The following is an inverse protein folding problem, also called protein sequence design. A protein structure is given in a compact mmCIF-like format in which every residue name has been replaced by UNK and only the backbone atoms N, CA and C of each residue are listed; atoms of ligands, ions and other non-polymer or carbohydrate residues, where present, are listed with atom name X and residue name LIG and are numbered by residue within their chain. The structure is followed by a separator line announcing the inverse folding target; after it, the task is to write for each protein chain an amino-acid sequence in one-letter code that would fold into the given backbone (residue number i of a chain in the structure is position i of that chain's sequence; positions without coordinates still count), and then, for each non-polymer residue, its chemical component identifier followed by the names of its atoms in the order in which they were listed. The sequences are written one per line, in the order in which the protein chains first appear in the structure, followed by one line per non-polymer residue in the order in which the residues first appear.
data_IF_693593660762
#
_entry.id   IF_693593660762
#
_cell.length_a   1.000
_cell.length_b   1.000
_cell.length_c   1.000
_cell.angle_alpha   90.00
_cell.angle_beta   90.00
_cell.angle_gamma   90.00
#
_symmetry.space_group_name_H-M   'P 1'
#
loop_
_entity.id
_entity.type
_entity.pdbx_description
1 polymer ?
#
# COMPACT_ATOMS: atom_id res chain seq x y z
N UNK A 1 -9.44 -17.58 -20.65
CA UNK A 1 -10.39 -16.89 -19.57
C UNK A 1 -10.76 -15.59 -20.02
N UNK A 2 -11.45 -14.85 -19.88
CA UNK A 2 -12.00 -13.59 -20.58
C UNK A 2 -11.85 -12.41 -19.38
N UNK A 3 -11.02 -13.15 -18.27
CA UNK A 3 -10.61 -12.20 -17.81
C UNK A 3 -9.38 -12.98 -17.17
N UNK A 4 -8.19 -11.20 -17.07
CA UNK A 4 -6.89 -12.29 -16.63
C UNK A 4 -6.53 -11.26 -15.87
N UNK A 5 -5.43 -11.38 -14.68
CA UNK A 5 -4.57 -10.31 -13.72
C UNK A 5 -3.89 -9.38 -15.00
N UNK A 6 -3.74 -8.71 -14.59
CA UNK A 6 -2.53 -6.99 -14.65
C UNK A 6 -1.63 -7.84 -14.77
N UNK A 7 -0.79 -7.92 -15.20
CA UNK A 7 1.11 -8.14 -14.73
C UNK A 7 1.62 -6.77 -14.88
N UNK A 8 2.16 -6.47 -13.89
CA UNK A 8 3.13 -5.43 -13.39
C UNK A 8 5.02 -5.52 -13.68
N UNK A 9 4.95 -6.85 -13.72
CA UNK A 9 6.14 -7.28 -12.83
C UNK A 9 7.58 -6.82 -13.74
N UNK A 10 7.17 -6.65 -15.37
CA UNK A 10 7.87 -5.90 -16.29
C UNK A 10 8.57 -4.17 -15.70
N UNK A 11 7.36 -4.02 -15.55
CA UNK A 11 7.80 -2.58 -14.86
C UNK A 11 8.74 -2.24 -13.99
N UNK A 12 8.51 -2.95 -12.66
CA UNK A 12 9.10 -3.72 -11.46
C UNK A 12 10.63 -3.53 -12.19
N UNK A 13 10.83 -4.76 -13.01
CA UNK A 13 12.25 -5.38 -13.87
C UNK A 13 12.42 -4.40 -14.87
N UNK A 14 12.07 -3.36 -15.18
CA UNK A 14 12.93 -2.19 -15.35
C UNK A 14 13.14 -0.82 -14.89
N UNK A 15 12.45 -0.81 -13.12
CA UNK A 15 12.58 0.15 -12.79
C UNK A 15 14.28 -0.59 -11.68
N UNK A 16 14.30 -2.19 -11.34
CA UNK A 16 15.26 -2.28 -10.67
C UNK A 16 16.29 -2.04 -11.43
N UNK A 17 16.70 -2.30 -12.86
CA UNK A 17 17.31 -2.15 -14.11
C UNK A 17 17.88 -0.56 -13.99
N UNK A 18 17.03 0.31 -13.57
CA UNK A 18 17.23 1.47 -13.79
C UNK A 18 18.24 2.15 -12.99
N UNK A 19 19.66 2.46 -13.31
CA UNK A 19 20.52 3.10 -12.37
C UNK A 19 20.22 4.15 -11.66
N UNK A 20 19.01 5.60 -12.27
CA UNK A 20 18.80 6.32 -12.09
C UNK A 20 17.53 6.51 -10.62
N UNK A 21 16.85 5.29 -10.76
CA UNK A 21 16.00 5.08 -9.84
C UNK A 21 16.58 4.42 -8.31
N UNK A 22 15.03 4.64 -7.14
CA UNK A 22 15.39 3.77 -6.26
C UNK A 22 14.57 3.02 -6.04
N UNK A 23 13.87 1.63 -5.94
CA UNK A 23 13.12 1.15 -6.06
C UNK A 23 13.11 0.68 -4.76
N UNK A 24 11.99 1.17 -4.48
CA UNK A 24 11.72 0.55 -2.76
C UNK A 24 10.51 -0.19 -2.87
N UNK A 25 10.15 -1.36 -2.13
CA UNK A 25 9.15 -2.07 -1.82
C UNK A 25 8.15 -2.22 -0.42
N UNK A 26 7.25 -2.65 -0.48
CA UNK A 26 6.14 -2.65 0.76
C UNK A 26 5.86 -4.08 0.65
N UNK A 27 5.44 -4.73 1.82
CA UNK A 27 4.81 -6.15 1.98
C UNK A 27 3.65 -6.06 2.73
N UNK A 28 2.50 -7.03 1.96
CA UNK A 28 1.20 -6.84 2.67
C UNK A 28 1.49 -8.06 3.69
N UNK A 29 0.91 -7.98 5.01
CA UNK A 29 1.14 -8.98 6.15
C UNK A 29 0.93 -10.28 5.74
N UNK A 30 0.30 -10.61 4.52
CA UNK A 30 -0.37 -12.30 4.23
C UNK A 30 1.00 -13.19 3.51
N UNK A 31 1.62 -12.18 2.61
CA UNK A 31 2.57 -12.58 1.78
C UNK A 31 3.86 -13.46 2.27
N UNK A 32 4.16 -12.91 3.86
CA UNK A 32 5.00 -13.82 4.61
C UNK A 32 4.43 -15.02 4.97
N UNK A 33 3.41 -15.45 4.69
CA UNK A 33 2.49 -16.99 5.80
C UNK A 33 2.68 -17.70 4.10
N UNK A 34 1.92 -16.74 3.18
CA UNK A 34 1.56 -17.66 1.45
C UNK A 34 3.20 -18.06 1.13
N UNK A 35 3.94 -17.19 1.11
CA UNK A 35 5.40 -17.34 0.08
C UNK A 35 5.77 -18.67 0.91
N UNK A 36 6.11 -18.77 1.37
CA UNK A 36 6.61 -20.38 2.31
C UNK A 36 6.06 -21.49 1.51
N UNK A 37 4.63 -21.64 1.60
CA UNK A 37 3.92 -22.62 0.95
C UNK A 37 4.03 -22.62 -0.87
N UNK A 38 3.85 -21.47 -1.16
CA UNK A 38 4.53 -21.62 -2.78
C UNK A 38 5.99 -21.79 -3.09
N UNK A 39 6.85 -21.62 -1.95
CA UNK A 39 8.14 -22.24 -2.38
C UNK A 39 8.27 -23.68 -1.79
N UNK A 40 7.18 -25.16 -0.90
CA UNK A 40 6.78 -26.51 -0.95
C UNK A 40 7.37 -26.16 0.67
N UNK A 41 7.65 -25.48 1.37
CA UNK A 41 7.68 -25.04 3.12
C UNK A 41 5.71 -25.10 3.27
N UNK A 42 6.06 -26.16 4.85
CA UNK A 42 4.88 -26.58 5.59
C UNK A 42 3.74 -24.98 5.70
N UNK A 43 3.08 -25.43 5.09
CA UNK A 43 1.95 -24.26 5.21
C UNK A 43 1.55 -23.66 6.97
N UNK A 44 1.29 -22.64 6.40
CA UNK A 44 1.72 -21.00 7.51
C UNK A 44 2.50 -20.86 8.00
N UNK A 45 4.12 -21.78 7.61
CA UNK A 45 5.04 -21.12 7.89
C UNK A 45 5.25 -19.75 7.70
N UNK A 46 5.87 -18.99 8.84
CA UNK A 46 6.31 -17.67 8.48
C UNK A 46 7.49 -17.20 8.59
N UNK A 47 7.68 -16.89 6.74
CA UNK A 47 8.77 -16.28 6.21
C UNK A 47 9.26 -15.06 6.38
N UNK A 48 8.86 -14.67 6.73
CA UNK A 48 9.62 -12.87 6.99
C UNK A 48 10.84 -12.35 6.49
N UNK A 49 12.10 -13.28 7.36
CA UNK A 49 13.41 -12.68 6.86
C UNK A 49 13.62 -13.47 5.75
N UNK A 50 13.22 -14.34 5.38
CA UNK A 50 13.32 -15.06 4.11
C UNK A 50 12.91 -14.16 3.15
N UNK A 51 11.73 -13.98 3.10
CA UNK A 51 10.92 -12.97 2.24
C UNK A 51 11.71 -11.67 1.89
N UNK A 52 12.39 -11.00 2.67
CA UNK A 52 13.20 -9.94 3.00
C UNK A 52 14.61 -10.03 2.39
N UNK A 53 15.01 -11.21 2.66
CA UNK A 53 16.49 -11.58 1.85
C UNK A 53 15.99 -12.11 0.53
N UNK A 54 15.21 -12.91 0.05
CA UNK A 54 14.48 -12.92 -1.39
C UNK A 54 14.55 -11.72 -1.89
N UNK A 55 13.88 -10.15 -1.54
CA UNK A 55 13.29 -9.36 -2.02
C UNK A 55 14.82 -8.15 -2.44
N UNK A 56 15.76 -8.49 -1.44
CA UNK A 56 17.04 -7.70 -1.43
C UNK A 56 17.95 -8.67 -2.72
N UNK A 57 17.69 -9.71 -2.98
CA UNK A 57 18.54 -10.57 -3.72
C UNK A 57 17.89 -10.39 -5.49
N UNK A 58 16.66 -9.81 -5.45
CA UNK A 58 15.92 -9.44 -6.76
C UNK A 58 16.17 -8.34 -7.41
N UNK A 59 16.99 -7.15 -6.00
CA UNK A 59 17.48 -6.14 -6.52
C UNK A 59 17.00 -4.74 -5.75
N UNK A 60 15.73 -4.58 -5.12
CA UNK A 60 15.20 -3.55 -4.74
C UNK A 60 15.91 -3.27 -3.06
N UNK A 61 15.95 -2.23 -3.27
CA UNK A 61 16.88 -1.16 -2.20
C UNK A 61 16.69 -1.55 -1.16
N UNK A 62 15.12 -0.65 -1.11
CA UNK A 62 14.87 -0.74 0.24
C UNK A 62 13.41 -1.67 0.39
N UNK A 63 13.54 -2.56 1.53
CA UNK A 63 12.00 -3.54 1.73
C UNK A 63 11.58 -2.75 3.08
N UNK A 64 10.37 -2.79 2.99
CA UNK A 64 9.56 -2.15 4.25
C UNK A 64 8.23 -3.08 4.25
N UNK A 65 7.75 -2.80 5.55
CA UNK A 65 6.69 -3.89 6.53
C UNK A 65 5.36 -2.79 6.14
N UNK A 66 4.45 -3.19 5.29
CA UNK A 66 2.70 -2.50 5.35
C UNK A 66 2.56 -2.16 6.78
N UNK A 67 2.90 -3.23 7.72
CA UNK A 67 2.57 -2.87 9.25
C UNK A 67 2.68 -1.60 9.90
N UNK A 68 3.55 -0.78 9.02
CA UNK A 68 4.46 0.03 9.79
C UNK A 68 2.90 1.33 9.43
N UNK A 69 2.55 1.03 8.58
CA UNK A 69 1.78 1.89 7.58
C UNK A 69 0.40 1.97 8.21
N UNK A 70 -0.36 -0.23 8.48
CA UNK A 70 -1.20 0.25 9.15
C UNK A 70 -1.23 0.73 10.15
N UNK A 71 -0.31 0.86 11.50
CA UNK A 71 -0.13 0.83 12.66
C UNK A 71 -0.84 2.66 12.37
N UNK A 72 0.07 3.35 11.61
CA UNK A 72 -0.11 4.52 11.36
C UNK A 72 -1.94 4.86 11.39
N UNK A 73 -1.84 4.22 10.13
CA UNK A 73 -3.98 4.34 9.52
C UNK A 73 -4.37 4.12 10.80
N UNK A 74 -3.95 3.65 11.94
CA UNK A 74 -5.48 3.13 13.01
C UNK A 74 -5.28 4.52 13.99
N UNK A 75 -3.68 4.99 13.68
CA UNK A 75 -3.56 6.22 14.86
C UNK A 75 -4.30 7.16 14.38
N UNK A 76 -4.43 7.41 12.68
CA UNK A 76 -5.19 8.42 12.08
C UNK A 76 -6.86 8.15 12.04
N UNK A 77 -7.46 7.33 12.09
CA UNK A 77 -8.67 6.52 12.05
C UNK A 77 -9.30 6.79 13.14
N UNK A 78 -8.26 6.38 14.40
CA UNK A 78 -8.08 6.81 15.79
C UNK A 78 -8.66 8.10 15.95
N UNK A 79 -8.06 8.82 15.77
CA UNK A 79 -8.17 10.74 16.09
C UNK A 79 -9.11 10.82 15.26
N UNK A 80 -9.29 10.69 13.82
CA UNK A 80 -10.97 10.98 13.04
C UNK A 80 -11.72 10.35 13.66
N UNK A 81 -11.88 9.39 14.42
CA UNK A 81 -13.20 8.67 15.17
C UNK A 81 -13.67 9.48 16.29
N UNK A 82 -12.21 9.59 17.53
CA UNK A 82 -12.18 10.36 18.51
C UNK A 82 -13.16 11.96 18.35
N UNK A 83 -12.36 12.77 16.77
CA UNK A 83 -12.52 13.73 16.64
C UNK A 83 -14.33 13.98 16.23
N UNK A 84 -14.80 13.11 15.70
CA UNK A 84 -16.19 12.35 14.96
C UNK A 84 -17.01 12.67 15.71
N UNK A 85 -16.92 11.74 17.16
CA UNK A 85 -17.65 11.33 18.50
C UNK A 85 -17.82 13.19 19.38
N UNK A 86 -16.62 13.70 19.75
CA UNK A 86 -16.93 14.96 20.27
C UNK A 86 -17.24 16.03 19.90
N UNK A 87 -17.31 15.97 18.77
CA UNK A 87 -17.44 17.47 17.63
C UNK A 87 -18.67 17.14 16.74
N UNK A 88 -19.19 15.79 17.17
CA UNK A 88 -20.72 16.13 16.17
C UNK A 88 -20.30 15.54 14.80
N UNK A 89 -19.41 14.28 14.65
CA UNK A 89 -19.55 14.00 13.34
C UNK A 89 -19.56 13.04 12.60
N UNK A 90 -20.22 12.22 11.44
CA UNK A 90 -21.62 11.63 11.24
C UNK A 90 -20.31 9.62 11.53
N UNK A 91 -21.61 8.90 12.12
CA UNK A 91 -21.39 7.68 12.79
C UNK A 91 -22.50 6.85 12.90
N UNK A 92 -21.83 5.45 12.08
CA UNK A 92 -21.28 5.37 12.73
C UNK A 92 -19.92 5.78 11.45
N UNK A 93 -18.63 5.35 11.73
CA UNK A 93 -17.79 5.64 10.82
C UNK A 93 -17.34 4.16 10.45
N UNK A 94 -17.02 4.05 8.89
CA UNK A 94 -16.33 2.84 8.61
C UNK A 94 -14.90 2.99 7.85
N UNK A 95 -13.87 1.63 8.78
CA UNK A 95 -12.72 2.06 7.59
C UNK A 95 -12.60 2.20 6.40
N UNK A 96 -11.65 2.84 5.57
CA UNK A 96 -11.66 3.09 3.76
C UNK A 96 -10.69 1.70 3.63
N UNK A 97 -10.11 1.18 4.23
CA UNK A 97 -8.72 0.54 3.55
C UNK A 97 -8.66 -0.33 2.73
N UNK A 98 -9.93 -0.78 2.18
CA UNK A 98 -10.36 -1.95 0.94
C UNK A 98 -10.85 -1.14 -0.16
N UNK A 99 -10.34 -0.96 -1.02
CA UNK A 99 -10.63 -0.32 -2.08
C UNK A 99 -12.08 -1.21 -2.74
N UNK A 100 -12.20 -2.67 -2.64
CA UNK A 100 -13.36 -3.23 -3.55
C UNK A 100 -14.98 -3.02 -2.73
N UNK A 101 -14.60 -2.22 -1.44
CA UNK A 101 -15.36 -1.88 -0.15
C UNK A 101 -15.77 -0.30 -0.76
N UNK A 102 -14.85 0.34 -1.10
CA UNK A 102 -14.85 1.73 -1.17
C UNK A 102 -15.92 1.82 -2.73
N UNK A 103 -14.82 1.01 -3.72
CA UNK A 103 -15.78 0.99 -5.24
C UNK A 103 -17.30 0.99 -5.03
N UNK A 104 -17.89 -0.05 -3.98
CA UNK A 104 -19.01 -0.21 -4.40
C UNK A 104 -20.00 0.65 -3.51
N UNK A 105 -19.25 1.05 -1.97
CA UNK A 105 -19.81 2.75 -1.30
C UNK A 105 -20.09 3.84 -2.70
N UNK A 106 -19.53 3.83 -3.34
CA UNK A 106 -19.25 4.98 -4.88
C UNK A 106 -20.64 4.80 -5.75
N UNK A 107 -20.60 3.52 -6.08
CA UNK A 107 -21.32 3.13 -6.72
C UNK A 107 -22.59 2.47 -6.67
N UNK A 108 -23.28 1.97 -5.28
CA UNK A 108 -24.32 1.31 -5.02
C UNK A 108 -25.19 1.86 -3.31
N UNK A 109 -23.84 2.37 -3.06
CA UNK A 109 -24.75 3.53 -1.88
C UNK A 109 -24.23 4.87 -1.36
N UNK A 110 -23.96 5.65 -2.36
CA UNK A 110 -23.14 6.90 -2.17
C UNK A 110 -23.67 7.87 -1.34
N UNK A 111 -24.75 7.54 -0.45
CA UNK A 111 -25.42 8.58 0.80
C UNK A 111 -24.79 7.53 1.91
N UNK A 112 -24.23 6.85 2.00
CA UNK A 112 -22.61 5.98 2.85
C UNK A 112 -21.63 6.92 2.95
N UNK A 113 -20.99 7.63 1.58
CA UNK A 113 -19.93 7.90 1.41
C UNK A 113 -19.11 9.10 2.80
N UNK A 114 -20.22 9.91 4.13
CA UNK A 114 -20.32 10.34 4.95
C UNK A 114 -19.68 9.65 6.18
N UNK A 115 -19.78 8.69 5.98
CA UNK A 115 -19.32 7.16 7.01
C UNK A 115 -18.26 6.65 7.06
N UNK A 116 -17.68 6.67 5.57
CA UNK A 116 -16.37 6.53 5.20
C UNK A 116 -14.94 7.27 5.96
N UNK A 117 -14.23 6.52 6.52
CA UNK A 117 -13.21 7.45 6.98
C UNK A 117 -12.14 8.18 5.94
N UNK A 118 -11.88 9.36 6.10
CA UNK A 118 -10.89 10.25 5.58
C UNK A 118 -9.57 9.40 4.86
N UNK A 119 -9.28 8.90 5.85
CA UNK A 119 -7.60 8.47 5.97
C UNK A 119 -7.14 7.27 4.66
N UNK A 120 -6.16 7.45 4.28
CA UNK A 120 -5.48 6.37 2.90
C UNK A 120 -5.26 5.36 3.66
N UNK A 121 -5.49 4.03 2.83
CA UNK A 121 -5.43 3.16 3.23
C UNK A 121 -3.61 2.89 3.75
N UNK A 122 -3.21 1.29 4.20
CA UNK A 122 -2.23 1.53 4.72
C UNK A 122 -0.84 1.84 3.61
N UNK A 123 -1.63 0.75 1.95
CA UNK A 123 -0.61 0.85 1.01
C UNK A 123 -0.30 2.26 0.62
N UNK A 124 -1.19 2.74 0.91
CA UNK A 124 -0.94 4.46 0.32
C UNK A 124 -0.87 5.19 1.41
N UNK A 125 -1.28 5.01 2.51
CA UNK A 125 -0.25 6.14 3.41
C UNK A 125 1.52 5.65 3.66
N UNK A 126 1.73 4.49 3.27
CA UNK A 126 3.47 3.95 3.28
C UNK A 126 3.71 4.69 2.08
N UNK A 127 3.48 4.65 0.46
CA UNK A 127 3.74 5.43 -0.50
C UNK A 127 4.08 6.52 -0.35
N UNK A 128 3.32 7.72 0.25
CA UNK A 128 3.02 9.25 0.51
C UNK A 128 4.48 9.38 1.50
N UNK A 129 4.10 8.92 2.97
CA UNK A 129 5.46 8.13 3.80
C UNK A 129 6.69 8.66 3.23
N UNK A 130 6.55 7.34 2.45
CA UNK A 130 8.28 6.95 1.39
C UNK A 130 8.60 8.24 0.42
N UNK A 131 7.62 8.89 0.02
CA UNK A 131 8.36 10.23 -1.28
C UNK A 131 8.26 11.49 -0.66
N UNK A 132 7.91 11.73 0.66
CA UNK A 132 7.68 13.09 1.70
C UNK A 132 9.12 12.61 2.48
N UNK A 133 8.18 12.31 4.01
CA UNK A 133 9.13 11.85 4.73
C UNK A 133 10.74 11.14 5.05
N UNK A 134 10.42 9.84 4.34
CA UNK A 134 11.34 8.66 4.18
C UNK A 134 12.74 9.31 3.11
N UNK A 135 12.12 10.00 2.11
CA UNK A 135 12.78 10.55 0.97
C UNK A 135 13.84 11.87 1.83
N UNK A 136 13.13 12.86 2.47
CA UNK A 136 13.88 13.60 3.08
C UNK A 136 14.94 13.47 4.49
N UNK A 137 14.43 12.40 5.29
CA UNK A 137 15.41 11.67 6.42
C UNK A 137 16.66 11.42 5.28
N UNK A 138 16.24 10.18 4.45
CA UNK A 138 17.34 10.00 3.80
C UNK A 138 18.40 10.26 2.10
N UNK A 139 17.70 12.15 2.48
CA UNK A 139 18.56 12.59 1.32
C UNK A 139 17.93 12.53 0.21
N UNK A 140 16.87 11.78 -0.31
CA UNK A 140 17.00 11.10 -1.71
C UNK A 140 15.44 12.08 -2.32
N UNK A 141 16.13 12.47 -3.90
CA UNK A 141 15.20 13.07 -4.78
C UNK A 141 13.63 12.20 -4.84
N UNK A 142 12.57 12.59 -4.12
CA UNK A 142 11.39 11.95 -4.09
C UNK A 142 11.05 11.14 -5.69
N UNK A 143 11.19 12.23 -7.05
CA UNK A 143 11.29 11.43 -8.02
C UNK A 143 11.82 10.66 -8.42
N UNK A 144 12.84 10.10 -7.95
CA UNK A 144 13.87 8.90 -7.99
C UNK A 144 12.92 7.83 -7.75
N UNK A 145 12.24 7.80 -6.61
CA UNK A 145 11.86 6.72 -6.12
C UNK A 145 10.47 6.13 -6.61
N UNK A 146 10.45 4.89 -6.83
CA UNK A 146 9.82 4.23 -7.53
C UNK A 146 9.43 3.02 -6.77
N UNK A 147 7.98 3.40 -6.16
CA UNK A 147 7.40 2.51 -5.13
C UNK A 147 6.68 1.70 -5.36
N UNK A 148 7.07 -0.09 -5.03
CA UNK A 148 6.24 -1.06 -5.40
C UNK A 148 5.27 -1.80 -4.08
N UNK A 149 4.58 -2.33 -4.24
CA UNK A 149 3.22 -3.02 -3.30
C UNK A 149 3.34 -4.48 -4.06
N UNK A 150 3.86 -5.11 -2.74
CA UNK A 150 3.26 -6.22 -3.18
C UNK A 150 2.02 -7.02 -1.81
N UNK A 151 0.71 -7.10 -3.02
CA UNK A 151 -0.50 -7.01 -2.30
C UNK A 151 -1.03 -8.21 -3.16
N UNK A 152 -1.79 -9.05 -2.09
CA UNK A 152 -2.43 -10.14 -2.78
C UNK A 152 -3.99 -9.52 -3.50
N UNK A 153 -4.40 -8.42 -2.95
CA UNK A 153 -5.66 -7.86 -3.36
C UNK A 153 -5.73 -6.85 -4.42
N UNK A 154 -5.88 -7.24 -5.89
CA UNK A 154 -5.69 -6.65 -7.32
C UNK A 154 -6.30 -5.62 -7.47
N UNK A 155 -7.95 -5.34 -6.25
CA UNK A 155 -8.05 -3.93 -5.96
C UNK A 155 -7.17 -2.77 -5.65
N UNK A 156 -5.95 -3.17 -5.23
CA UNK A 156 -5.03 -2.32 -4.81
C UNK A 156 -4.30 -1.54 -5.81
N UNK A 157 -4.49 -2.35 -7.21
CA UNK A 157 -3.93 -2.04 -8.52
C UNK A 157 -4.81 -0.53 -8.80
N UNK A 158 -6.05 -0.97 -8.80
CA UNK A 158 -7.39 0.56 -9.11
C UNK A 158 -7.13 1.47 -8.16
N UNK A 159 -6.58 1.21 -6.56
CA UNK A 159 -6.63 2.09 -5.50
C UNK A 159 -5.40 3.23 -5.89
N UNK A 160 -4.50 2.86 -6.46
CA UNK A 160 -3.13 3.38 -6.50
C UNK A 160 -3.05 3.67 -7.99
N UNK A 161 -4.05 3.66 -8.93
CA UNK A 161 -4.34 4.61 -10.01
C UNK A 161 -5.46 5.91 -9.65
N UNK A 162 -6.11 5.68 -8.77
CA UNK A 162 -7.00 7.02 -8.42
C UNK A 162 -6.25 8.06 -8.38
N UNK A 163 -6.67 9.26 -9.08
CA UNK A 163 -5.57 10.71 -9.35
C UNK A 163 -5.27 11.11 -7.99
N UNK A 164 -6.35 10.85 -6.77
CA UNK A 164 -6.12 11.56 -5.77
C UNK A 164 -5.26 10.80 -4.84
N UNK A 165 -4.73 9.93 -5.29
CA UNK A 165 -3.45 9.25 -4.71
C UNK A 165 -2.27 9.75 -4.96
N UNK A 166 -1.60 10.70 -4.94
CA UNK A 166 -0.73 11.56 -4.95
C UNK A 166 0.09 13.19 -3.84
N UNK A 167 -0.47 12.29 -2.47
CA UNK A 167 -0.39 13.51 -1.16
C UNK A 167 1.20 13.64 -1.60
N UNK A 168 2.37 12.80 -1.97
CA UNK A 168 3.73 13.69 -1.94
C UNK A 168 3.91 14.08 -3.37
N UNK A 169 3.12 14.94 -4.40
CA UNK A 169 2.99 15.82 -4.81
C UNK A 169 3.73 14.47 -6.11
N UNK A 170 3.92 13.30 -6.41
CA UNK A 170 3.93 12.43 -7.05
C UNK A 170 2.65 11.45 -6.87
N UNK A 171 2.68 9.89 -7.60
CA UNK A 171 2.01 8.93 -7.68
C UNK A 171 2.59 8.32 -6.11
N UNK A 172 1.65 8.29 -5.05
CA UNK A 172 2.19 8.03 -4.01
C UNK A 172 2.68 6.00 -4.03
N UNK A 173 2.05 5.19 -5.01
CA UNK A 173 2.24 3.94 -5.31
C UNK A 173 2.41 3.98 -6.81
N UNK A 174 4.03 3.47 -7.16
CA UNK A 174 3.96 3.68 -8.99
C UNK A 174 3.59 2.16 -9.21
N UNK A 175 3.85 1.18 -8.56
CA UNK A 175 3.34 -0.21 -9.07
C UNK A 175 3.07 -1.29 -7.93
#
# INVERSE_FOLDING_TARGET
GAIVEKDDTEKVWSAIKDPDKIVIVQTAPAVRVALGEELGMEPGSIVTGKMVAALRNLGFDKIFDTNFSADLTIMEEGHEFLHRLTNGGVLPMITSCSPGWVNMIELKYPDLLPHLSSAKSPQQMFGAIAKTYYAEKAGIDPAKIVSVSVMPCTAKKAEAARPEMNASGYRDVDV
#
